data_IF_208117590020
#
_entry.id   IF_208117590020
#
_cell.length_a   1.000
_cell.length_b   1.000
_cell.length_c   1.000
_cell.angle_alpha   90.00
_cell.angle_beta   90.00
_cell.angle_gamma   90.00
#
_symmetry.space_group_name_H-M   'P 1'
#
loop_
_entity.id
_entity.type
_entity.pdbx_description
1 polymer ?
#
# COMPACT_ATOMS: atom_id res chain seq x y z
N UNK A 1 20.81 -51.82 -42.07
CA UNK A 1 19.56 -50.54 -40.90
C UNK A 1 20.52 -49.92 -40.27
N UNK A 2 20.14 -48.17 -40.72
CA UNK A 2 21.01 -47.33 -40.67
C UNK A 2 19.89 -46.51 -40.16
N UNK A 3 19.27 -46.26 -39.20
CA UNK A 3 18.53 -45.14 -38.64
C UNK A 3 19.00 -43.67 -38.88
N UNK A 4 19.01 -42.53 -39.92
CA UNK A 4 19.57 -41.61 -39.40
C UNK A 4 18.75 -41.28 -38.58
N UNK A 5 18.54 -40.95 -37.04
CA UNK A 5 18.41 -39.76 -35.93
C UNK A 5 18.65 -38.29 -36.22
N UNK A 6 17.62 -37.73 -37.01
CA UNK A 6 18.24 -36.42 -37.16
C UNK A 6 17.56 -35.66 -35.77
N UNK A 7 18.75 -35.38 -35.24
CA UNK A 7 17.92 -34.71 -33.87
C UNK A 7 17.22 -33.44 -33.89
N UNK A 8 16.17 -33.52 -33.48
CA UNK A 8 15.20 -32.09 -33.82
C UNK A 8 15.33 -31.25 -32.94
N UNK A 9 16.05 -30.40 -32.88
CA UNK A 9 16.86 -29.19 -32.14
C UNK A 9 15.79 -27.70 -32.12
N UNK A 10 14.23 -28.19 -31.10
CA UNK A 10 13.19 -27.80 -31.40
C UNK A 10 14.09 -26.79 -29.63
N UNK A 11 14.16 -25.71 -30.03
CA UNK A 11 14.80 -24.72 -28.76
C UNK A 11 13.39 -23.20 -28.65
N UNK A 12 12.61 -24.24 -27.88
CA UNK A 12 11.48 -23.33 -27.53
C UNK A 12 12.11 -23.42 -26.44
N UNK A 13 12.52 -22.29 -25.96
CA UNK A 13 12.70 -21.36 -24.60
C UNK A 13 12.48 -19.96 -24.35
N UNK A 14 11.46 -19.56 -24.79
CA UNK A 14 11.03 -18.12 -24.81
C UNK A 14 11.59 -17.77 -23.26
N UNK A 15 12.42 -17.05 -23.23
CA UNK A 15 12.98 -16.28 -21.73
C UNK A 15 12.05 -15.32 -22.00
N UNK A 16 10.66 -15.43 -21.55
CA UNK A 16 10.13 -14.70 -20.70
C UNK A 16 10.73 -13.80 -20.07
N UNK A 17 10.15 -12.43 -20.45
CA UNK A 17 10.38 -11.14 -19.84
C UNK A 17 10.03 -11.23 -18.13
N UNK A 18 10.80 -11.48 -17.48
CA UNK A 18 10.62 -11.74 -15.57
C UNK A 18 11.17 -10.00 -15.44
N UNK A 19 10.39 -9.65 -16.07
CA UNK A 19 10.15 -7.59 -15.09
C UNK A 19 8.55 -8.21 -14.84
N UNK A 20 8.74 -8.99 -13.36
CA UNK A 20 7.73 -8.95 -12.25
C UNK A 20 7.57 -7.12 -12.38
N UNK A 21 6.64 -6.42 -13.11
CA UNK A 21 6.10 -5.04 -12.79
C UNK A 21 4.69 -5.43 -12.31
N UNK A 22 4.72 -5.44 -11.38
CA UNK A 22 3.70 -5.25 -10.07
C UNK A 22 2.28 -4.59 -11.05
N UNK A 23 2.12 -5.19 -11.45
CA UNK A 23 0.67 -5.09 -12.07
C UNK A 23 -0.72 -5.22 -10.63
N UNK A 24 -0.31 -3.98 -10.15
CA UNK A 24 -1.66 -3.54 -9.22
C UNK A 24 -1.79 -2.67 -10.03
N UNK A 25 -3.04 -3.07 -10.94
CA UNK A 25 -4.28 -2.18 -11.50
C UNK A 25 -5.51 -2.43 -10.84
N UNK A 26 -6.27 -1.69 -10.36
CA UNK A 26 -7.09 -0.63 -11.05
C UNK A 26 -7.95 0.02 -10.40
N UNK A 27 -7.82 1.63 -10.24
CA UNK A 27 -8.27 2.34 -11.19
C UNK A 27 -7.12 3.70 -12.14
N UNK A 28 -7.36 4.76 -12.33
CA UNK A 28 -6.95 5.58 -13.04
C UNK A 28 -5.37 6.47 -12.18
N UNK A 29 -5.03 5.62 -11.43
CA UNK A 29 -4.15 6.11 -10.61
C UNK A 29 -2.57 5.95 -11.66
N UNK A 30 -2.57 7.11 -12.18
CA UNK A 30 -1.34 8.04 -12.77
C UNK A 30 -0.46 8.07 -11.18
N UNK A 31 0.26 7.39 -10.89
CA UNK A 31 1.85 7.45 -10.00
C UNK A 31 1.62 7.40 -8.62
N UNK A 32 1.78 6.17 -8.01
CA UNK A 32 2.50 5.78 -6.78
C UNK A 32 2.10 6.60 -5.49
N UNK A 33 0.91 7.21 -5.71
CA UNK A 33 0.40 7.65 -3.99
C UNK A 33 -0.92 6.99 -3.74
N UNK A 34 -1.36 6.90 -2.29
CA UNK A 34 -1.87 6.11 -1.53
C UNK A 34 -2.67 7.28 -0.84
N UNK A 35 -4.00 7.13 -0.10
CA UNK A 35 -4.57 7.89 1.00
C UNK A 35 -4.46 7.25 2.39
N UNK A 36 -4.13 7.79 3.31
CA UNK A 36 -3.83 7.27 4.85
C UNK A 36 -4.26 8.04 5.62
N UNK A 37 -4.68 6.87 6.95
CA UNK A 37 -5.75 7.52 7.76
C UNK A 37 -5.36 7.12 8.99
N UNK A 38 -5.71 7.70 9.75
CA UNK A 38 -5.41 7.07 11.56
C UNK A 38 -7.17 6.83 11.96
N UNK A 39 -6.20 5.27 12.64
CA UNK A 39 -7.53 4.46 12.67
C UNK A 39 -7.22 4.59 14.69
N UNK A 40 -8.37 5.17 14.75
CA UNK A 40 -8.49 5.69 16.60
C UNK A 40 -9.43 5.25 17.10
N UNK A 41 -9.16 4.60 18.49
CA UNK A 41 -10.01 4.07 19.54
C UNK A 41 -10.57 5.19 20.45
N UNK A 42 -11.51 6.09 20.62
CA UNK A 42 -12.01 7.64 21.32
C UNK A 42 -12.13 6.47 23.15
N UNK A 43 -11.63 7.29 23.76
CA UNK A 43 -11.61 7.04 25.06
C UNK A 43 -13.14 6.71 25.80
N UNK A 44 -13.63 5.65 26.16
CA UNK A 44 -14.92 5.25 26.38
C UNK A 44 -15.89 4.46 25.42
N UNK A 45 -15.18 4.55 23.96
CA UNK A 45 -15.66 4.03 22.71
C UNK A 45 -15.58 2.91 22.74
N UNK A 46 -15.98 2.16 21.70
CA UNK A 46 -15.44 0.63 21.09
C UNK A 46 -15.72 0.63 19.80
N UNK A 47 -15.67 1.48 19.04
CA UNK A 47 -16.15 2.11 17.42
C UNK A 47 -14.79 3.54 17.40
N UNK A 48 -13.92 2.95 16.52
CA UNK A 48 -13.11 2.95 15.82
C UNK A 48 -13.56 4.29 14.69
N UNK A 49 -12.30 5.64 14.89
CA UNK A 49 -12.83 6.80 14.13
C UNK A 49 -11.78 6.53 13.74
N UNK A 50 -11.67 7.28 11.55
CA UNK A 50 -10.58 7.31 10.87
C UNK A 50 -10.37 8.75 10.94
N UNK A 51 -9.08 9.08 11.10
CA UNK A 51 -9.01 10.32 10.61
C UNK A 51 -8.11 10.92 9.22
N UNK A 52 -8.37 11.23 8.18
CA UNK A 52 -8.18 11.41 7.22
C UNK A 52 -6.69 12.70 7.32
N UNK A 53 -5.69 11.58 6.99
CA UNK A 53 -4.10 12.51 6.86
C UNK A 53 -3.99 12.68 5.57
N UNK A 54 -4.28 12.49 4.58
CA UNK A 54 -4.29 12.86 2.22
C UNK A 54 -3.83 11.93 2.17
N UNK A 55 -3.32 12.57 0.62
CA UNK A 55 -2.68 11.23 0.06
C UNK A 55 -1.18 11.25 0.54
N UNK A 56 -0.35 9.84 0.24
CA UNK A 56 1.19 10.06 0.50
C UNK A 56 1.96 9.77 -0.69
N UNK A 57 2.82 10.02 -1.29
CA UNK A 57 3.23 9.04 -2.64
C UNK A 57 4.85 8.60 -2.29
N UNK A 58 5.42 7.71 -3.11
CA UNK A 58 6.47 7.61 -2.94
C UNK A 58 7.42 6.94 -2.11
N UNK A 59 8.07 7.87 -1.66
CA UNK A 59 9.61 7.82 -0.34
C UNK A 59 8.69 8.50 0.82
N UNK A 60 7.46 9.31 0.62
CA UNK A 60 6.65 9.76 1.84
C UNK A 60 5.41 8.65 2.03
N UNK A 61 4.88 7.82 1.28
CA UNK A 61 4.70 6.44 1.53
C UNK A 61 4.82 5.71 2.44
N UNK A 62 6.41 5.41 1.84
CA UNK A 62 7.46 4.46 2.53
C UNK A 62 7.51 4.60 4.09
N UNK A 63 7.49 6.01 4.10
CA UNK A 63 8.40 6.40 5.30
C UNK A 63 6.82 6.25 6.11
N UNK A 64 5.73 6.90 6.27
CA UNK A 64 4.74 7.09 6.85
C UNK A 64 4.44 5.17 6.71
N UNK A 65 4.62 4.32 5.81
CA UNK A 65 4.43 3.03 6.63
C UNK A 65 5.21 2.41 7.19
N UNK A 66 6.49 2.82 7.27
CA UNK A 66 7.49 2.20 8.28
C UNK A 66 7.50 2.70 9.51
N UNK A 67 7.52 4.15 9.68
CA UNK A 67 7.52 4.95 11.14
C UNK A 67 6.42 5.64 11.70
N UNK A 68 5.25 5.37 10.84
CA UNK A 68 3.83 6.35 11.60
C UNK A 68 3.93 7.59 11.04
N UNK A 69 2.83 8.09 11.51
CA UNK A 69 2.78 9.76 11.50
C UNK A 69 2.60 10.80 12.62
N UNK A 70 3.19 11.88 12.06
CA UNK A 70 2.95 12.73 13.55
C UNK A 70 1.88 13.86 12.87
N UNK A 71 0.81 13.81 13.58
CA UNK A 71 -0.23 14.54 13.49
C UNK A 71 0.07 15.54 14.27
N UNK A 72 0.00 16.89 13.29
CA UNK A 72 1.12 18.22 14.16
C UNK A 72 -0.63 18.56 14.63
N UNK A 73 -1.79 18.88 15.01
CA UNK A 73 -2.65 19.35 15.14
C UNK A 73 -4.22 18.38 15.33
N UNK A 74 -4.94 18.44 15.79
CA UNK A 74 -5.70 17.59 16.44
C UNK A 74 -6.96 17.36 15.08
N UNK A 75 -7.95 16.55 15.03
CA UNK A 75 -8.66 16.21 14.05
C UNK A 75 -10.21 15.71 14.71
N UNK A 76 -10.89 16.61 14.73
CA UNK A 76 -12.10 16.79 15.33
C UNK A 76 -12.99 16.20 14.58
N UNK A 77 -13.59 15.16 14.61
CA UNK A 77 -14.46 14.39 14.13
C UNK A 77 -16.08 14.29 14.73
N UNK A 78 -17.09 15.36 14.33
CA UNK A 78 -18.42 15.43 14.93
C UNK A 78 -17.62 15.77 16.98
N UNK A 79 -18.74 14.66 17.73
CA UNK A 79 -17.86 14.35 19.14
C UNK A 79 -16.98 14.09 19.04
N UNK A 80 -15.93 13.50 18.32
CA UNK A 80 -14.60 12.91 18.29
C UNK A 80 -13.39 13.73 18.18
N UNK A 81 -12.60 13.59 19.13
CA UNK A 81 -11.38 13.89 18.89
C UNK A 81 -9.93 13.48 18.38
N UNK A 82 -9.61 13.18 17.62
CA UNK A 82 -8.21 13.01 17.53
C UNK A 82 -6.79 13.52 18.05
N UNK A 83 -6.09 13.38 18.75
CA UNK A 83 -5.19 14.62 19.58
C UNK A 83 -3.76 14.40 18.57
N UNK A 84 -3.41 16.20 18.24
CA UNK A 84 -2.07 15.94 18.03
C UNK A 84 -0.92 15.51 18.61
N UNK A 85 -0.19 14.34 17.51
CA UNK A 85 0.90 14.11 18.10
C UNK A 85 1.50 12.63 17.47
N UNK A 86 1.99 11.47 17.71
CA UNK A 86 2.90 10.72 17.00
C UNK A 86 2.37 9.71 16.94
N UNK A 87 1.65 9.08 15.71
CA UNK A 87 1.41 7.47 15.59
C UNK A 87 1.53 6.98 15.14
N UNK A 88 2.03 5.57 15.82
CA UNK A 88 3.09 4.57 15.13
C UNK A 88 2.50 3.91 13.55
N UNK A 89 2.81 3.68 13.13
CA UNK A 89 2.89 2.74 11.41
C UNK A 89 1.78 1.47 11.63
N UNK A 90 1.45 1.23 12.71
CA UNK A 90 0.49 0.21 13.29
C UNK A 90 -1.06 0.65 13.16
N UNK A 91 -1.21 2.42 13.64
CA UNK A 91 -2.38 3.02 13.98
C UNK A 91 -2.55 3.74 12.58
N UNK A 92 -1.37 3.80 11.64
CA UNK A 92 -2.02 4.71 10.61
C UNK A 92 -1.94 3.47 9.33
N UNK A 93 -3.09 3.76 8.94
CA UNK A 93 -3.12 3.33 7.10
C UNK A 93 -3.56 3.40 6.11
N UNK A 94 -2.32 3.42 5.53
CA UNK A 94 -1.97 3.77 4.15
C UNK A 94 -2.74 3.13 2.83
N UNK A 95 -3.21 3.19 1.69
CA UNK A 95 -4.26 2.62 0.39
C UNK A 95 -5.04 1.76 0.90
N UNK A 96 -6.57 1.44 0.54
CA UNK A 96 -7.45 0.86 0.72
C UNK A 96 -6.69 -0.38 0.71
N UNK A 97 -6.26 -1.15 1.53
CA UNK A 97 -6.49 -2.43 1.95
C UNK A 97 -7.43 -3.52 2.52
N UNK A 98 -8.70 -3.04 1.29
CA UNK A 98 -9.42 -4.23 1.36
C UNK A 98 -8.59 -5.80 0.83
N UNK A 99 -8.88 -6.12 2.51
CA UNK A 99 -8.27 -7.92 2.13
C UNK A 99 -9.56 -8.31 2.33
#
# INVERSE_FOLDING_TARGET
>A
MTRKMKKSGIMTYAFIAMLLSFTSCSDDHDHGCEECHIAWIPVGSTVEVQGELGEFCDDALEDVEANGYNLAEQIILGTDTIPAGQYAAGDVHCGEHSH
#
